data_IF_503233459271
#
_entry.id   IF_503233459271
#
_cell.length_a   1.000
_cell.length_b   1.000
_cell.length_c   1.000
_cell.angle_alpha   90.00
_cell.angle_beta   90.00
_cell.angle_gamma   90.00
#
_symmetry.space_group_name_H-M   'P 1'
#
loop_
_entity.id
_entity.type
_entity.pdbx_description
1 polymer ?
#
# COMPACT_ATOMS: atom_id res chain seq x y z
N UNK A 1 -32.93 -48.86 -15.11
CA UNK A 1 -32.59 -47.61 -14.02
C UNK A 1 -31.99 -46.87 -15.53
N UNK A 2 -32.25 -45.68 -15.88
CA UNK A 2 -31.58 -45.08 -16.71
C UNK A 2 -30.92 -44.29 -16.24
N UNK A 3 -29.06 -44.61 -16.20
CA UNK A 3 -27.73 -43.77 -16.01
C UNK A 3 -27.91 -42.85 -16.17
N UNK A 4 -28.32 -41.50 -15.51
CA UNK A 4 -28.15 -40.12 -16.04
C UNK A 4 -26.41 -39.88 -15.35
N UNK A 5 -26.05 -39.55 -16.72
CA UNK A 5 -24.04 -38.93 -17.18
C UNK A 5 -24.48 -37.54 -16.58
N UNK A 6 -23.03 -37.37 -16.15
CA UNK A 6 -22.47 -35.86 -15.44
C UNK A 6 -22.87 -34.94 -16.46
N UNK A 7 -23.02 -35.59 -17.83
CA UNK A 7 -23.01 -34.36 -18.98
C UNK A 7 -24.89 -33.62 -19.27
N UNK A 8 -25.28 -34.86 -18.41
CA UNK A 8 -27.05 -34.62 -18.70
C UNK A 8 -27.39 -33.67 -17.34
N UNK A 9 -26.27 -34.31 -16.56
CA UNK A 9 -26.55 -32.90 -15.39
C UNK A 9 -26.18 -31.54 -15.11
N UNK A 10 -24.81 -31.60 -15.66
CA UNK A 10 -23.90 -30.10 -16.84
C UNK A 10 -25.16 -29.18 -17.34
N UNK A 11 -25.87 -29.86 -18.45
CA UNK A 11 -26.48 -29.40 -19.57
C UNK A 11 -28.12 -28.85 -18.56
N UNK A 12 -28.44 -29.61 -17.80
CA UNK A 12 -29.64 -28.59 -17.33
C UNK A 12 -29.05 -27.91 -16.21
N UNK A 13 -27.86 -27.39 -15.34
CA UNK A 13 -27.56 -26.43 -14.13
C UNK A 13 -27.49 -25.23 -15.75
N UNK A 14 -26.45 -25.71 -17.18
CA UNK A 14 -26.49 -24.43 -17.75
C UNK A 14 -27.98 -24.12 -18.10
N UNK A 15 -28.79 -25.20 -18.70
CA UNK A 15 -30.21 -24.57 -19.37
C UNK A 15 -31.21 -23.72 -18.20
N UNK A 16 -30.64 -23.82 -17.01
CA UNK A 16 -31.81 -23.29 -15.57
C UNK A 16 -30.30 -21.65 -15.55
N UNK A 17 -29.21 -21.64 -16.37
CA UNK A 17 -28.40 -20.41 -16.74
C UNK A 17 -27.69 -19.90 -15.54
N UNK A 18 -26.86 -21.31 -14.73
CA UNK A 18 -26.04 -21.79 -14.32
C UNK A 18 -24.68 -22.29 -14.97
N UNK A 19 -23.44 -21.45 -14.38
CA UNK A 19 -22.72 -22.26 -14.94
C UNK A 19 -22.04 -23.22 -14.02
N UNK A 20 -21.58 -24.80 -14.42
CA UNK A 20 -21.26 -25.95 -13.58
C UNK A 20 -19.57 -25.75 -13.87
N UNK A 21 -19.09 -25.24 -12.68
CA UNK A 21 -17.65 -25.21 -12.13
C UNK A 21 -17.29 -26.78 -11.77
N UNK A 22 -16.36 -27.31 -12.60
CA UNK A 22 -15.50 -28.81 -12.05
C UNK A 22 -14.66 -28.18 -10.87
N UNK A 23 -14.73 -29.54 -9.96
CA UNK A 23 -13.92 -30.07 -8.66
C UNK A 23 -12.62 -28.88 -8.75
N UNK A 24 -11.85 -29.23 -10.17
CA UNK A 24 -10.60 -28.65 -10.60
C UNK A 24 -10.62 -27.23 -10.33
N UNK A 25 -11.67 -26.63 -11.28
CA UNK A 25 -11.92 -25.40 -11.32
C UNK A 25 -11.70 -24.67 -9.93
N UNK A 26 -12.57 -24.94 -8.80
CA UNK A 26 -13.13 -24.51 -7.93
C UNK A 26 -11.75 -24.66 -6.71
N UNK A 27 -11.06 -25.88 -6.76
CA UNK A 27 -9.84 -26.34 -6.27
C UNK A 27 -8.22 -24.72 -6.63
N UNK A 28 -8.60 -24.42 -8.01
CA UNK A 28 -7.40 -23.64 -8.46
C UNK A 28 -7.95 -21.96 -8.16
N UNK A 29 -9.53 -21.97 -7.75
CA UNK A 29 -10.34 -20.64 -7.49
C UNK A 29 -9.91 -20.09 -6.00
N UNK A 30 -9.64 -21.76 -5.23
CA UNK A 30 -9.67 -21.06 -3.65
C UNK A 30 -8.03 -20.94 -3.19
N UNK A 31 -6.97 -21.83 -4.27
CA UNK A 31 -5.92 -21.67 -4.23
C UNK A 31 -5.09 -20.06 -4.83
N UNK A 32 -6.23 -19.69 -5.98
CA UNK A 32 -6.11 -18.44 -6.22
C UNK A 32 -6.37 -17.12 -5.23
N UNK A 33 -7.05 -17.56 -4.51
CA UNK A 33 -7.46 -16.29 -3.57
C UNK A 33 -6.61 -16.75 -2.06
N UNK A 34 -6.12 -17.78 -2.08
CA UNK A 34 -5.41 -18.15 -0.42
C UNK A 34 -4.08 -17.09 -1.03
N UNK A 35 -3.57 -17.62 -2.17
CA UNK A 35 -2.23 -16.77 -2.49
C UNK A 35 -2.36 -15.08 -2.55
N UNK A 36 -3.80 -14.54 -3.26
CA UNK A 36 -3.72 -13.28 -2.86
C UNK A 36 -3.69 -12.60 -2.00
N UNK A 37 -4.49 -13.62 -0.75
CA UNK A 37 -4.61 -13.35 0.92
C UNK A 37 -3.18 -13.07 1.15
N UNK A 38 -2.41 -14.35 1.40
CA UNK A 38 -0.58 -14.22 1.76
C UNK A 38 -0.26 -13.39 0.91
N UNK A 39 -0.28 -12.91 -0.16
CA UNK A 39 0.21 -11.65 -0.47
C UNK A 39 -0.34 -9.90 -0.48
N UNK A 40 -1.54 -9.77 0.41
CA UNK A 40 -1.52 -8.71 0.68
C UNK A 40 -0.67 -8.69 2.56
N UNK A 41 -1.24 -10.21 3.59
CA UNK A 41 -0.26 -10.20 4.63
C UNK A 41 1.22 -9.78 4.47
N UNK A 42 2.17 -10.33 3.32
CA UNK A 42 3.84 -9.92 3.03
C UNK A 42 3.64 -9.04 2.78
N UNK A 43 2.74 -8.03 2.05
CA UNK A 43 2.98 -6.55 1.82
C UNK A 43 2.49 -5.56 3.30
N UNK A 44 1.65 -5.95 3.66
CA UNK A 44 1.32 -5.32 5.05
C UNK A 44 3.07 -5.95 5.97
N UNK A 45 3.32 -6.78 5.91
CA UNK A 45 4.28 -6.87 6.86
C UNK A 45 5.89 -5.82 6.07
N UNK A 46 5.86 -5.97 5.08
CA UNK A 46 6.86 -5.34 4.90
C UNK A 46 6.74 -3.53 5.06
N UNK A 47 5.57 -3.44 4.82
CA UNK A 47 5.46 -1.89 4.59
C UNK A 47 5.31 -1.70 6.49
N UNK A 48 4.97 -2.22 7.38
CA UNK A 48 5.08 -2.36 8.98
C UNK A 48 6.13 -2.26 9.10
N UNK A 49 7.06 -3.44 8.58
CA UNK A 49 8.90 -3.41 8.86
C UNK A 49 9.60 -1.84 9.22
N UNK A 50 9.18 -0.78 7.46
CA UNK A 50 9.84 -0.06 7.33
C UNK A 50 8.78 1.38 8.21
N UNK A 51 7.52 1.21 7.99
CA UNK A 51 6.92 2.36 8.76
C UNK A 51 6.93 2.93 10.29
N UNK A 52 7.35 1.28 10.82
CA UNK A 52 7.92 1.89 12.16
C UNK A 52 8.65 2.51 12.49
N UNK A 53 10.24 2.26 11.48
CA UNK A 53 11.57 3.06 11.74
C UNK A 53 10.87 4.82 11.17
N UNK A 54 10.37 5.23 10.43
CA UNK A 54 9.65 6.12 9.86
C UNK A 54 9.03 7.15 10.67
N UNK A 55 8.59 6.69 11.42
CA UNK A 55 7.36 6.71 12.00
C UNK A 55 8.07 7.44 13.48
N UNK A 56 8.84 6.46 13.89
CA UNK A 56 10.40 6.52 15.47
C UNK A 56 10.83 7.94 14.85
N UNK A 57 11.65 7.97 13.58
CA UNK A 57 12.57 8.88 13.53
C UNK A 57 11.64 10.43 13.02
N UNK A 58 10.54 9.89 12.70
CA UNK A 58 9.93 11.52 11.88
C UNK A 58 9.55 11.92 13.34
N UNK A 59 8.66 11.43 13.97
CA UNK A 59 8.11 11.72 15.53
C UNK A 59 9.25 11.77 16.68
N UNK A 60 9.82 10.91 16.31
CA UNK A 60 11.35 11.04 17.54
C UNK A 60 11.69 12.05 17.54
N UNK A 61 11.96 13.40 16.75
CA UNK A 61 12.59 14.64 15.89
C UNK A 61 12.02 15.57 17.23
N UNK A 62 10.28 15.58 17.13
CA UNK A 62 9.32 16.39 18.02
C UNK A 62 9.28 16.06 19.12
N UNK A 63 9.65 14.64 19.94
CA UNK A 63 8.95 13.95 20.92
C UNK A 63 10.72 14.73 21.89
N UNK A 64 11.92 14.72 21.23
CA UNK A 64 13.07 15.14 21.44
C UNK A 64 13.95 13.91 22.12
N UNK A 65 13.61 13.10 21.50
CA UNK A 65 14.08 11.44 21.27
C UNK A 65 15.81 12.29 21.05
N UNK A 66 16.95 11.59 21.74
CA UNK A 66 17.88 11.87 20.99
C UNK A 66 18.77 11.23 20.07
N UNK A 67 18.21 11.68 18.92
CA UNK A 67 18.85 11.32 17.52
C UNK A 67 20.33 11.65 17.18
N UNK A 68 21.07 10.16 16.43
CA UNK A 68 22.29 10.45 15.86
C UNK A 68 22.60 11.71 15.39
N UNK A 69 23.61 12.76 15.34
CA UNK A 69 23.92 13.90 14.97
C UNK A 69 23.98 13.74 13.75
N UNK A 70 24.15 12.61 12.77
CA UNK A 70 23.79 12.59 11.44
C UNK A 70 22.55 12.84 11.19
N UNK A 71 21.26 12.36 12.04
CA UNK A 71 19.86 11.85 11.37
C UNK A 71 19.46 12.97 12.54
N UNK A 72 19.69 13.65 12.99
CA UNK A 72 18.90 15.64 13.82
C UNK A 72 19.08 15.92 12.82
N UNK A 73 17.70 16.82 13.06
CA UNK A 73 16.63 17.88 11.81
C UNK A 73 17.59 19.13 12.34
N UNK A 74 18.15 19.22 13.12
CA UNK A 74 19.19 20.34 13.23
C UNK A 74 20.57 20.27 13.14
N UNK A 75 20.95 19.49 13.27
CA UNK A 75 22.33 19.67 12.38
C UNK A 75 22.68 18.88 11.15
N UNK A 76 21.85 18.07 10.47
CA UNK A 76 21.80 17.94 9.39
C UNK A 76 20.26 17.28 8.65
N UNK A 77 19.72 18.73 8.55
CA UNK A 77 18.09 18.68 8.10
C UNK A 77 18.40 17.95 6.87
N UNK A 78 19.01 17.83 5.97
CA UNK A 78 19.26 17.10 4.60
C UNK A 78 19.27 15.58 4.34
N UNK A 79 19.66 15.13 5.81
CA UNK A 79 19.86 13.62 5.66
C UNK A 79 18.51 12.89 6.32
N UNK A 80 18.39 13.79 7.29
CA UNK A 80 17.23 13.27 7.78
C UNK A 80 15.83 13.21 6.33
N UNK A 81 15.74 14.27 6.04
CA UNK A 81 14.87 13.77 4.40
C UNK A 81 14.99 13.45 3.73
N UNK A 82 16.54 12.54 3.45
CA UNK A 82 17.18 11.83 2.63
C UNK A 82 16.41 10.37 3.08
N UNK A 83 16.57 9.83 4.30
CA UNK A 83 16.71 8.55 4.83
C UNK A 83 15.35 8.38 5.21
N UNK A 84 14.23 9.35 5.39
CA UNK A 84 12.52 9.46 5.79
C UNK A 84 12.57 8.39 4.32
N UNK A 85 12.80 9.47 2.97
CA UNK A 85 12.63 9.22 1.62
C UNK A 85 12.96 7.96 1.31
N UNK A 86 14.09 7.25 1.46
CA UNK A 86 14.61 5.88 1.52
C UNK A 86 13.44 4.83 2.49
N UNK A 87 13.02 5.28 3.39
CA UNK A 87 12.46 4.30 4.09
C UNK A 87 10.79 3.89 3.66
N UNK A 88 10.73 5.40 3.30
CA UNK A 88 9.31 5.34 2.40
C UNK A 88 8.71 4.47 0.95
N UNK A 89 10.54 4.68 0.18
CA UNK A 89 10.18 4.32 -0.95
C UNK A 89 9.51 2.43 -1.43
N UNK A 90 10.28 1.68 -0.47
CA UNK A 90 9.64 0.19 -0.02
C UNK A 90 8.33 0.02 -0.11
N UNK A 91 7.65 0.91 0.90
CA UNK A 91 6.16 0.92 1.18
C UNK A 91 5.39 1.59 0.05
N UNK A 92 5.84 2.64 -0.59
CA UNK A 92 4.80 2.46 -2.01
C UNK A 92 5.47 1.98 -2.73
N UNK A 93 6.54 0.92 -3.36
CA UNK A 93 6.74 0.06 -4.43
C UNK A 93 5.73 -1.01 -3.68
N UNK A 94 5.67 -1.40 -2.14
CA UNK A 94 4.32 -2.29 -2.27
C UNK A 94 3.18 -2.36 -2.13
N UNK A 95 2.73 -0.85 -2.25
CA UNK A 95 1.40 -0.28 -2.25
C UNK A 95 1.27 0.12 -3.72
N UNK A 96 2.17 -0.62 -4.97
CA UNK A 96 1.88 0.09 -6.08
C UNK A 96 0.79 -0.38 -7.13
N UNK A 97 0.16 -1.43 -6.21
CA UNK A 97 -1.67 -1.49 -7.17
C UNK A 97 -2.05 -0.44 -6.64
N UNK A 98 -2.14 0.15 -5.27
CA UNK A 98 -2.97 1.21 -5.34
C UNK A 98 -3.01 2.14 -6.15
N UNK A 99 -2.24 2.52 -6.51
CA UNK A 99 -1.34 3.38 -7.20
C UNK A 99 -2.18 3.26 -8.60
N UNK A 100 -1.66 2.07 -9.17
CA UNK A 100 -2.17 1.96 -10.71
C UNK A 100 -3.40 1.12 -11.27
N UNK A 101 -4.28 1.28 -10.11
CA UNK A 101 -5.58 1.59 -9.91
C UNK A 101 -6.48 2.92 -9.76
N UNK A 102 -5.81 2.89 -8.57
CA UNK A 102 -6.55 4.61 -8.54
C UNK A 102 -6.37 5.58 -9.38
N UNK A 103 -4.98 5.47 -10.20
CA UNK A 103 -4.84 6.71 -10.88
C UNK A 103 -5.51 6.36 -12.23
N UNK A 104 -6.00 5.20 -12.80
CA UNK A 104 -6.47 4.17 -13.76
C UNK A 104 -7.99 4.80 -13.99
N UNK A 105 -8.48 4.37 -12.18
CA UNK A 105 -10.14 5.19 -12.23
C UNK A 105 -10.50 6.83 -11.97
N UNK A 106 -9.35 7.23 -11.59
CA UNK A 106 -9.35 8.92 -11.54
C UNK A 106 -9.65 9.30 -12.93
N UNK A 107 -8.55 8.94 -13.78
CA UNK A 107 -8.44 9.20 -15.22
C UNK A 107 -10.01 8.99 -16.31
N UNK A 108 -10.38 7.52 -15.88
CA UNK A 108 -11.66 7.22 -15.83
C UNK A 108 -13.02 8.03 -15.59
N UNK A 109 -12.60 9.01 -14.73
CA UNK A 109 -14.14 10.05 -14.02
C UNK A 109 -14.63 8.73 -13.03
N UNK A 110 -14.10 7.53 -12.92
CA UNK A 110 -14.58 7.08 -11.97
C UNK A 110 -13.92 6.73 -10.31
N UNK A 111 -13.61 7.71 -9.55
CA UNK A 111 -13.24 8.01 -8.82
C UNK A 111 -13.31 7.01 -7.71
N UNK A 112 -13.12 6.21 -6.86
CA UNK A 112 -13.11 5.03 -6.03
C UNK A 112 -11.76 5.18 -4.53
N UNK A 113 -12.09 4.12 -3.74
CA UNK A 113 -10.92 3.94 -2.32
C UNK A 113 -9.31 4.39 -2.92
N UNK A 114 -9.27 3.54 -4.04
CA UNK A 114 -7.95 3.29 -3.97
C UNK A 114 -7.17 4.84 -4.93
N UNK A 115 -8.30 5.04 -6.07
CA UNK A 115 -7.69 6.93 -6.01
C UNK A 115 -7.86 7.63 -5.06
N UNK A 116 -8.58 7.92 -3.62
CA UNK A 116 -8.25 8.75 -2.67
C UNK A 116 -6.79 8.77 -2.14
N UNK A 117 -6.81 7.07 -1.87
CA UNK A 117 -5.27 6.74 -1.68
C UNK A 117 -4.35 7.37 -2.67
N UNK A 118 -4.33 7.18 -3.67
CA UNK A 118 -3.31 7.25 -4.83
C UNK A 118 -3.01 8.71 -4.47
N UNK A 119 -4.12 9.56 -4.54
CA UNK A 119 -3.73 10.87 -4.65
C UNK A 119 -3.14 11.26 -3.10
N UNK A 120 -3.79 10.92 -2.31
CA UNK A 120 -3.10 11.56 -0.73
C UNK A 120 -1.66 10.77 -0.66
N UNK A 121 -1.13 9.62 -0.53
CA UNK A 121 -0.01 9.57 -0.53
C UNK A 121 0.91 10.05 -1.78
N UNK A 122 0.71 10.31 -2.59
CA UNK A 122 1.31 10.97 -4.17
C UNK A 122 1.26 12.00 -3.43
N UNK A 123 0.68 13.21 -3.15
CA UNK A 123 0.13 14.66 -2.24
C UNK A 123 1.82 14.77 -1.77
N UNK A 124 1.34 13.43 -0.50
CA UNK A 124 2.69 13.85 0.60
C UNK A 124 3.99 13.46 0.28
N UNK A 125 4.29 12.50 -0.90
CA UNK A 125 5.35 12.21 -1.04
C UNK A 125 5.64 13.24 -2.35
N UNK A 126 5.35 13.67 -2.68
CA UNK A 126 5.45 15.09 -4.07
C UNK A 126 5.99 16.50 -2.68
N UNK A 127 5.03 16.20 -2.01
CA UNK A 127 4.99 17.66 -0.83
C UNK A 127 6.69 17.21 -0.47
N UNK A 128 7.09 16.19 0.50
CA UNK A 128 8.11 15.85 0.38
C UNK A 128 9.47 15.62 0.35
N UNK A 129 9.19 15.75 -1.28
CA UNK A 129 10.71 15.52 -2.19
C UNK A 129 10.80 17.36 -1.84
N UNK A 130 9.73 18.53 -2.12
CA UNK A 130 9.73 19.58 -2.34
C UNK A 130 10.57 20.06 -1.66
N UNK A 131 10.10 19.67 0.27
CA UNK A 131 10.86 20.06 1.55
C UNK A 131 12.49 19.69 1.29
N UNK A 132 12.45 18.07 0.92
CA UNK A 132 14.08 17.92 0.87
C UNK A 132 14.64 19.35 -0.20
N UNK A 133 14.03 19.43 -1.67
CA UNK A 133 14.81 20.73 -2.24
C UNK A 133 14.72 21.56 -1.61
N UNK A 134 13.65 22.54 -0.60
CA UNK A 134 14.26 23.23 -0.08
C UNK A 134 14.85 23.29 1.08
N UNK A 135 15.48 22.65 1.98
CA UNK A 135 16.53 21.87 2.95
C UNK A 135 17.73 22.28 1.86
N UNK A 136 17.87 21.67 0.67
CA UNK A 136 18.98 22.17 -0.03
C UNK A 136 19.01 23.22 -0.33
N UNK A 137 18.61 24.16 -0.50
CA UNK A 137 18.43 25.88 -0.63
C UNK A 137 18.97 26.37 0.52
N UNK A 138 18.95 25.27 2.01
CA UNK A 138 19.14 26.69 3.44
C UNK A 138 18.08 26.98 4.09
N UNK A 139 16.83 26.08 3.22
CA UNK A 139 15.56 26.84 3.90
C UNK A 139 15.23 25.43 5.62
N UNK A 140 15.92 25.04 6.26
CA UNK A 140 16.41 23.95 7.26
C UNK A 140 14.69 23.84 8.23
N UNK A 141 13.88 24.89 8.43
CA UNK A 141 12.30 24.79 8.83
C UNK A 141 11.71 23.50 8.46
N UNK A 142 11.75 23.38 6.78
CA UNK A 142 11.07 22.66 5.93
C UNK A 142 11.62 20.71 6.39
N UNK A 143 12.15 20.90 7.69
CA UNK A 143 12.64 19.43 8.36
C UNK A 143 11.70 18.77 8.86
N UNK A 144 10.88 19.52 9.29
CA UNK A 144 9.66 19.07 10.06
C UNK A 144 8.68 18.58 9.55
N UNK A 145 8.24 19.61 8.11
CA UNK A 145 7.15 18.89 7.30
C UNK A 145 7.29 18.27 6.01
N UNK A 146 7.72 17.15 6.13
CA UNK A 146 8.53 15.92 5.02
C UNK A 146 6.85 15.24 4.68
N UNK A 147 6.12 15.38 5.72
CA UNK A 147 4.99 14.02 5.27
C UNK A 147 5.01 12.47 5.10
N UNK A 148 6.24 12.49 4.96
CA UNK A 148 6.69 10.91 4.51
C UNK A 148 6.18 9.51 5.52
N UNK A 149 5.89 10.27 6.77
CA UNK A 149 5.37 9.69 7.96
C UNK A 149 3.81 9.57 7.34
N UNK A 150 3.07 10.56 7.68
CA UNK A 150 1.99 10.15 7.23
C UNK A 150 1.39 9.36 5.99
N UNK A 151 2.10 9.58 4.60
CA UNK A 151 1.88 8.92 3.73
C UNK A 151 1.72 7.45 3.66
N UNK A 152 2.87 7.31 4.29
CA UNK A 152 3.66 5.62 4.61
C UNK A 152 2.41 4.63 5.68
N UNK A 153 1.96 5.67 6.80
CA UNK A 153 1.01 4.98 7.39
C UNK A 153 -0.38 5.02 6.99
N UNK A 154 -1.18 5.53 5.99
CA UNK A 154 -2.31 5.35 5.54
C UNK A 154 -1.67 4.13 4.62
N UNK A 155 -0.97 4.42 3.32
CA UNK A 155 -0.13 2.56 2.93
C UNK A 155 -0.62 1.51 3.83
N UNK A 156 0.05 1.71 4.89
CA UNK A 156 0.09 0.96 6.02
C UNK A 156 -0.98 -0.05 6.38
N UNK A 157 -1.88 1.08 7.13
CA UNK A 157 -2.96 0.71 7.80
C UNK A 157 -4.25 0.54 6.46
N UNK A 158 -3.88 0.73 5.33
CA UNK A 158 -4.51 0.64 4.23
C UNK A 158 -4.74 -1.25 3.76
N UNK A 159 -3.85 -1.36 3.90
CA UNK A 159 -2.76 -2.74 3.48
C UNK A 159 -3.53 -3.53 4.04
N UNK A 160 -3.39 -3.52 5.61
CA UNK A 160 -4.07 -3.79 6.81
C UNK A 160 -5.45 -4.55 6.79
N UNK A 161 -5.88 -3.24 6.21
CA UNK A 161 -7.70 -3.25 6.05
C UNK A 161 -8.27 -3.84 4.73
N UNK A 162 -7.56 -4.05 3.88
CA UNK A 162 -7.93 -4.78 3.10
C UNK A 162 -7.32 -6.49 3.06
N UNK A 163 -6.46 -6.86 3.93
CA UNK A 163 -6.30 -7.99 4.50
C UNK A 163 -7.20 -8.52 5.05
N UNK A 164 -7.68 -7.71 6.17
CA UNK A 164 -8.67 -7.80 6.55
C UNK A 164 -10.09 -8.52 6.18
N UNK A 165 -10.76 -7.60 5.23
CA UNK A 165 -11.67 -7.61 4.29
C UNK A 165 -11.59 -8.79 3.39
N UNK A 166 -10.69 -9.44 3.39
CA UNK A 166 -9.93 -10.76 2.44
C UNK A 166 -9.82 -12.06 3.42
N UNK A 167 -10.04 -11.90 4.16
CA UNK A 167 -9.96 -13.30 5.41
C UNK A 167 -11.32 -13.42 6.00
#
# INVERSE_FOLDING_TARGET
KSKVSLNDIKRAIEKAGYKALEEKNIEEEKKGKEDAIKSLWRRFIISLVFAIPLLTISMGSMMGLKLPKIINPMYNPLNFGLIQLILVIPIILVGNKFFRVGFKSLVKGNPNMDSLISIGTSAAVVYGIFAIFQISKGNMHYAHDLYFESGATILTLITLGKYLESV
#
